data_IF_232862018183
#
_entry.id   IF_232862018183
#
_cell.length_a   1.000
_cell.length_b   1.000
_cell.length_c   1.000
_cell.angle_alpha   90.00
_cell.angle_beta   90.00
_cell.angle_gamma   90.00
#
_symmetry.space_group_name_H-M   'P 1'
#
loop_
_entity.id
_entity.type
_entity.pdbx_description
1 polymer ?
#
# COMPACT_ATOMS: atom_id res chain seq x y z
N UNK A 1 11.27 8.00 -22.03
CA UNK A 1 12.55 7.73 -21.48
C UNK A 1 12.46 7.44 -19.91
N UNK A 2 12.79 6.30 -19.82
CA UNK A 2 12.27 5.16 -18.42
C UNK A 2 13.30 5.78 -17.79
N UNK A 3 11.93 5.26 -16.52
CA UNK A 3 12.53 5.74 -14.97
C UNK A 3 13.52 4.61 -14.10
N UNK A 4 13.39 3.27 -15.04
CA UNK A 4 13.97 2.31 -14.33
C UNK A 4 15.41 2.10 -13.94
N UNK A 5 16.25 3.29 -14.18
CA UNK A 5 17.83 3.20 -14.06
C UNK A 5 18.43 3.70 -12.41
N UNK A 6 17.60 3.20 -11.09
CA UNK A 6 18.02 3.48 -9.66
C UNK A 6 18.18 2.26 -9.07
N UNK A 7 17.45 1.08 -9.18
CA UNK A 7 16.83 -0.01 -8.41
C UNK A 7 18.24 -1.02 -7.80
N UNK A 8 19.02 -0.56 -6.86
CA UNK A 8 19.89 -1.68 -6.69
C UNK A 8 19.29 -2.66 -5.40
N UNK A 9 18.83 -3.62 -6.41
CA UNK A 9 17.81 -4.67 -6.03
C UNK A 9 19.29 -5.81 -5.84
N UNK A 10 19.54 -6.12 -4.72
CA UNK A 10 20.47 -7.37 -3.75
C UNK A 10 19.37 -8.26 -3.34
N UNK A 11 18.70 -9.42 -4.12
CA UNK A 11 18.11 -10.44 -3.45
C UNK A 11 17.87 -11.77 -4.03
N UNK A 12 19.20 -12.50 -3.29
CA UNK A 12 18.90 -13.78 -3.64
C UNK A 12 17.88 -14.78 -2.59
N UNK A 13 17.26 -13.94 -1.84
CA UNK A 13 16.72 -14.46 -0.54
C UNK A 13 14.94 -14.27 -0.36
N UNK A 14 14.78 -13.04 -0.86
CA UNK A 14 13.75 -12.48 -0.51
C UNK A 14 12.53 -12.83 -1.60
N UNK A 15 12.82 -13.28 -2.89
CA UNK A 15 11.83 -13.58 -3.90
C UNK A 15 10.93 -14.98 -3.64
N UNK A 16 11.87 -15.69 -2.87
CA UNK A 16 10.63 -16.99 -2.63
C UNK A 16 9.45 -16.57 -1.43
N UNK A 17 10.00 -15.48 -0.45
CA UNK A 17 9.15 -15.34 0.73
C UNK A 17 8.15 -14.26 -0.17
N UNK A 18 8.15 -13.33 -1.12
CA UNK A 18 7.50 -12.51 -1.61
C UNK A 18 6.19 -13.43 -2.27
N UNK A 19 6.93 -14.17 -3.26
CA UNK A 19 5.40 -15.46 -3.58
C UNK A 19 4.68 -15.83 -2.58
N UNK A 20 5.55 -16.25 -1.47
CA UNK A 20 4.63 -17.17 -0.57
C UNK A 20 3.91 -16.58 0.06
N UNK A 21 3.85 -15.05 0.47
CA UNK A 21 3.22 -13.67 1.27
C UNK A 21 1.81 -14.15 0.09
N UNK A 22 1.70 -13.55 -1.14
CA UNK A 22 0.66 -13.46 -2.00
C UNK A 22 0.45 -14.51 -2.34
N UNK A 23 0.44 -15.78 -2.10
CA UNK A 23 -0.19 -17.86 -2.19
C UNK A 23 -0.83 -17.71 -0.52
N UNK A 24 -0.26 -17.33 0.42
CA UNK A 24 -1.22 -17.39 1.55
C UNK A 24 -2.39 -15.87 1.50
N UNK A 25 -2.27 -15.03 1.17
CA UNK A 25 -3.27 -13.77 0.75
C UNK A 25 -4.03 -14.29 0.02
N UNK A 26 -3.75 -14.83 -0.91
CA UNK A 26 -4.49 -15.52 -1.76
C UNK A 26 -5.17 -16.58 -1.34
N UNK A 27 -4.63 -17.71 -1.09
CA UNK A 27 -5.86 -18.90 -0.38
C UNK A 27 -6.74 -17.82 0.73
N UNK A 28 -6.69 -16.67 1.60
CA UNK A 28 -7.61 -16.31 2.75
C UNK A 28 -8.53 -15.37 2.01
N UNK A 29 -8.49 -14.84 0.72
CA UNK A 29 -9.31 -13.59 -0.14
C UNK A 29 -9.40 -14.31 -1.29
N UNK A 30 -9.19 -15.10 -2.04
CA UNK A 30 -9.60 -16.09 -3.14
C UNK A 30 -10.98 -15.84 -3.76
N UNK A 31 -11.43 -15.47 -4.71
CA UNK A 31 -12.51 -15.25 -5.38
C UNK A 31 -13.19 -14.08 -4.74
N UNK A 32 -12.82 -12.97 -3.31
CA UNK A 32 -13.84 -11.93 -3.19
C UNK A 32 -13.16 -10.89 -3.86
N UNK A 33 -14.44 -10.21 -3.95
CA UNK A 33 -14.42 -9.05 -4.78
C UNK A 33 -14.36 -8.12 -3.38
N UNK A 34 -13.50 -6.63 -4.29
CA UNK A 34 -13.32 -5.20 -3.30
C UNK A 34 -15.18 -5.23 -3.13
N UNK A 35 -16.00 -5.09 -3.84
CA UNK A 35 -17.30 -4.42 -3.20
C UNK A 35 -17.94 -5.44 -2.37
N UNK A 36 -17.29 -6.91 -1.93
CA UNK A 36 -18.03 -7.45 -1.08
C UNK A 36 -16.96 -7.21 0.81
N UNK A 37 -15.66 -6.21 0.58
CA UNK A 37 -15.20 -6.03 1.81
C UNK A 37 -16.50 -5.43 2.45
N UNK A 38 -16.34 -5.19 4.33
CA UNK A 38 -16.89 -4.30 5.13
C UNK A 38 -16.93 -3.17 4.70
N UNK A 39 -15.09 -2.78 4.84
CA UNK A 39 -14.51 -0.98 4.59
C UNK A 39 -14.64 -1.03 3.19
N UNK A 40 -14.64 0.17 2.43
CA UNK A 40 -14.00 1.33 1.31
C UNK A 40 -12.55 0.48 1.01
N UNK A 41 -12.55 0.44 0.43
CA UNK A 41 -10.86 -0.46 -0.38
C UNK A 41 -9.82 0.14 -1.52
N UNK A 42 -9.11 0.41 -1.16
CA UNK A 42 -8.49 0.77 -2.89
C UNK A 42 -6.65 0.32 -2.93
N UNK A 43 -6.21 -0.20 -3.22
CA UNK A 43 -5.15 -0.95 -4.02
C UNK A 43 -4.80 0.46 -4.65
N UNK A 44 -3.38 1.18 -4.04
CA UNK A 44 -2.75 1.43 -5.13
C UNK A 44 -1.79 1.18 -6.09
N UNK A 45 -1.65 1.27 -7.13
CA UNK A 45 -0.54 0.76 -7.97
C UNK A 45 0.11 1.87 -8.91
N UNK A 46 0.87 2.00 -9.68
CA UNK A 46 1.84 2.80 -10.44
C UNK A 46 1.53 2.12 -12.00
N UNK A 47 1.15 2.87 -12.95
CA UNK A 47 1.37 2.58 -14.60
C UNK A 47 3.36 2.88 -14.59
N UNK A 48 3.12 1.58 -15.27
CA UNK A 48 4.99 1.38 -15.66
C UNK A 48 5.37 2.51 -16.79
N UNK A 49 4.64 2.49 -17.82
CA UNK A 49 4.97 4.01 -18.82
C UNK A 49 5.21 5.01 -18.39
N UNK A 50 3.52 5.86 -17.97
CA UNK A 50 3.82 7.27 -17.40
C UNK A 50 3.91 7.49 -16.30
N UNK A 51 3.92 6.45 -15.02
CA UNK A 51 4.36 6.48 -13.39
C UNK A 51 3.44 7.41 -12.78
N UNK A 52 2.03 6.89 -13.45
CA UNK A 52 0.84 7.64 -12.77
C UNK A 52 0.07 6.87 -11.99
N UNK A 53 -0.05 7.15 -10.84
CA UNK A 53 -1.02 6.47 -9.22
C UNK A 53 -2.40 6.13 -10.27
N UNK A 54 -2.99 4.62 -10.11
CA UNK A 54 -3.58 4.08 -10.36
C UNK A 54 -4.52 3.57 -9.10
N UNK A 55 -5.81 3.71 -8.82
CA UNK A 55 -6.62 3.57 -8.08
C UNK A 55 -7.27 2.03 -8.30
N UNK A 56 -6.68 0.87 -7.47
CA UNK A 56 -8.07 -0.29 -8.10
C UNK A 56 -9.10 -0.58 -6.84
N UNK A 57 -10.11 -0.12 -7.04
CA UNK A 57 -11.20 -0.19 -5.78
C UNK A 57 -12.16 -0.94 -6.75
N UNK A 58 -12.36 -2.20 -7.96
CA UNK A 58 -13.09 -2.80 -8.13
C UNK A 58 -12.52 -4.32 -8.57
N UNK A 59 -13.46 -5.13 -8.64
CA UNK A 59 -13.00 -6.40 -8.89
C UNK A 59 -12.11 -7.41 -7.94
N UNK A 60 -11.51 -8.20 -8.26
CA UNK A 60 -10.93 -9.17 -7.31
C UNK A 60 -9.32 -8.39 -6.19
N UNK A 61 -10.16 -9.19 -5.35
CA UNK A 61 -9.21 -7.85 -4.10
C UNK A 61 -7.38 -8.67 -3.98
N UNK A 62 -7.70 -10.05 -4.62
CA UNK A 62 -6.21 -10.76 -5.05
C UNK A 62 -5.55 -9.90 -6.42
N UNK A 63 -6.11 -9.89 -7.43
CA UNK A 63 -5.53 -8.92 -8.09
C UNK A 63 -5.13 -7.79 -7.96
N UNK A 64 -6.42 -6.81 -7.08
CA UNK A 64 -5.91 -5.40 -6.95
C UNK A 64 -4.23 -5.37 -6.00
N UNK A 65 -4.42 -6.04 -4.89
CA UNK A 65 -3.22 -6.26 -4.35
C UNK A 65 -1.67 -6.96 -4.88
N UNK A 66 -2.09 -7.48 -6.13
CA UNK A 66 -0.90 -8.33 -6.54
C UNK A 66 -0.36 -7.39 -7.64
N UNK A 67 -1.56 -6.11 -8.00
CA UNK A 67 -0.76 -5.43 -8.99
C UNK A 67 0.04 -4.28 -8.19
N UNK A 68 -0.94 -3.94 -7.25
CA UNK A 68 -0.26 -2.60 -6.38
C UNK A 68 1.14 -3.68 -5.41
N UNK A 69 1.64 -4.67 -5.40
CA UNK A 69 2.97 -5.22 -4.38
C UNK A 69 3.80 -5.50 -5.59
N UNK A 70 3.37 -5.49 -7.34
CA UNK A 70 4.76 -5.97 -8.55
C UNK A 70 6.04 -5.38 -8.03
N UNK A 71 6.61 -5.41 -7.31
CA UNK A 71 7.76 -4.73 -7.57
C UNK A 71 8.76 -4.80 -8.85
N UNK A 72 9.23 -3.82 -9.61
CA UNK A 72 9.93 -4.31 -10.36
C UNK A 72 11.50 -4.90 -10.22
N UNK A 73 11.81 -6.24 -10.68
CA UNK A 73 12.85 -6.85 -10.32
C UNK A 73 12.57 -8.33 -9.77
N UNK A 74 11.70 -7.91 -9.06
CA UNK A 74 10.84 -9.27 -8.01
C UNK A 74 9.65 -9.65 -8.26
N UNK A 75 8.64 -9.08 -9.27
CA UNK A 75 7.65 -9.48 -9.10
C UNK A 75 7.17 -8.81 -11.16
N UNK A 76 7.03 -9.99 -11.42
CA UNK A 76 6.07 -9.77 -13.13
C UNK A 76 5.09 -8.44 -13.08
N UNK A 77 5.20 -7.37 -13.93
CA UNK A 77 4.25 -6.11 -14.02
C UNK A 77 2.40 -7.05 -14.44
N UNK A 78 1.67 -6.31 -13.65
CA UNK A 78 0.38 -7.10 -14.33
C UNK A 78 -0.26 -6.04 -14.98
N UNK A 79 -0.78 -6.44 -16.08
CA UNK A 79 -1.78 -6.25 -17.28
C UNK A 79 -3.02 -6.03 -16.45
N UNK A 80 -3.77 -4.84 -16.37
CA UNK A 80 -5.07 -4.09 -16.13
C UNK A 80 -5.60 -3.01 -16.98
N UNK A 81 -6.58 -3.67 -17.42
CA UNK A 81 -7.14 -2.69 -18.36
C UNK A 81 -6.68 -2.39 -19.89
N UNK A 82 -5.40 -3.36 -20.05
CA UNK A 82 -4.83 -2.46 -20.98
C UNK A 82 -3.53 -1.62 -20.73
N UNK A 83 -3.55 -1.33 -19.32
CA UNK A 83 -2.26 -0.83 -18.76
C UNK A 83 -1.47 -1.47 -18.09
N UNK A 84 0.29 -2.09 -17.98
CA UNK A 84 0.70 -1.92 -16.86
C UNK A 84 1.13 -1.64 -15.76
N UNK A 85 0.82 -2.37 -14.72
CA UNK A 85 1.15 -2.00 -13.54
C UNK A 85 2.11 -2.38 -12.79
N UNK A 86 2.59 -1.69 -11.75
CA UNK A 86 3.85 -1.85 -10.79
C UNK A 86 3.16 -1.24 -9.70
N UNK A 87 4.35 -1.73 -8.27
CA UNK A 87 4.38 -1.24 -7.31
C UNK A 87 3.51 0.31 -6.93
N UNK A 88 2.91 0.36 -6.20
CA UNK A 88 2.34 1.49 -6.04
C UNK A 88 3.61 2.49 -5.12
N UNK A 89 3.94 1.91 -4.26
CA UNK A 89 4.89 2.62 -3.14
C UNK A 89 5.77 3.29 -4.64
N UNK A 90 6.20 3.46 -5.86
CA UNK A 90 6.97 4.15 -7.08
C UNK A 90 6.48 5.34 -7.00
N UNK A 91 4.98 5.28 -7.11
CA UNK A 91 3.99 6.75 -6.94
C UNK A 91 3.96 7.12 -5.72
N UNK A 92 2.84 6.65 -4.80
CA UNK A 92 2.52 6.89 -3.51
C UNK A 92 3.01 6.23 -2.66
N UNK A 93 3.91 5.69 -1.37
CA UNK A 93 4.50 5.27 -1.00
C UNK A 93 3.28 5.33 0.78
N UNK A 94 2.87 6.67 0.65
CA UNK A 94 2.12 6.61 1.72
C UNK A 94 0.48 6.96 1.55
N UNK A 95 -0.35 6.09 0.76
CA UNK A 95 -1.04 6.83 -0.15
C UNK A 95 -2.28 7.65 1.07
N UNK A 96 -1.97 8.97 1.41
CA UNK A 96 -2.78 9.72 2.63
C UNK A 96 -3.87 11.01 0.95
N UNK A 97 -3.69 10.66 -0.09
CA UNK A 97 -4.23 11.31 -1.22
C UNK A 97 -5.43 10.46 -1.67
N UNK A 98 -4.78 9.23 -1.70
CA UNK A 98 -6.12 8.16 -1.81
C UNK A 98 -7.45 8.33 -1.25
N UNK A 99 -7.03 7.98 0.44
CA UNK A 99 -7.49 7.84 1.69
C UNK A 99 -8.53 9.39 1.49
N UNK A 100 -7.97 10.36 1.07
CA UNK A 100 -8.86 11.85 0.95
C UNK A 100 -9.96 11.76 -0.19
N UNK A 101 -9.42 11.36 -1.25
CA UNK A 101 -10.37 11.17 -2.83
C UNK A 101 -11.45 9.83 -2.22
N UNK A 102 -11.09 8.82 -1.56
CA UNK A 102 -12.46 8.60 -1.22
C UNK A 102 -13.40 8.94 0.51
N UNK A 103 -12.90 10.19 0.17
CA UNK A 103 -13.48 11.08 1.33
C UNK A 103 -13.77 10.99 2.40
N UNK A 104 -12.87 10.55 3.02
CA UNK A 104 -12.05 10.34 4.58
C UNK A 104 -12.21 11.85 5.46
N UNK A 105 -12.85 12.05 6.45
CA UNK A 105 -12.67 13.21 7.25
C UNK A 105 -11.27 12.85 8.17
N UNK A 106 -10.79 12.11 8.42
CA UNK A 106 -9.90 11.61 9.43
C UNK A 106 -9.14 10.96 8.27
N UNK A 107 -7.59 10.84 8.13
CA UNK A 107 -6.71 9.73 7.81
C UNK A 107 -5.53 9.39 9.03
N UNK A 108 -5.36 8.10 9.31
CA UNK A 108 -4.53 7.14 9.80
C UNK A 108 -3.80 6.92 8.59
N UNK A 109 -2.17 7.47 8.88
CA UNK A 109 -1.40 7.10 8.20
C UNK A 109 0.24 6.46 8.51
N UNK A 110 0.12 5.06 8.18
CA UNK A 110 1.07 4.52 8.69
C UNK A 110 2.21 4.33 7.56
N UNK A 111 3.53 4.72 8.09
CA UNK A 111 4.51 5.08 7.34
C UNK A 111 5.42 3.92 8.09
N UNK A 112 6.50 2.84 7.50
CA UNK A 112 7.20 2.11 7.76
C UNK A 112 8.52 2.03 7.75
N UNK A 113 8.62 3.49 7.34
CA UNK A 113 10.15 3.90 6.65
C UNK A 113 10.87 4.74 7.00
N UNK A 114 10.03 4.89 8.81
CA UNK A 114 10.58 5.66 9.32
C UNK A 114 12.26 5.34 10.59
N UNK A 115 12.53 4.03 10.29
CA UNK A 115 13.56 3.64 10.86
C UNK A 115 14.54 3.66 9.83
N UNK A 116 14.41 3.52 8.30
CA UNK A 116 15.51 3.09 7.37
C UNK A 116 16.40 4.46 7.38
N UNK A 117 15.97 5.40 7.92
CA UNK A 117 16.06 7.24 7.02
C UNK A 117 17.51 7.06 8.20
N UNK A 118 17.28 6.76 9.76
CA UNK A 118 17.55 7.33 11.15
C UNK A 118 18.49 6.51 11.68
N UNK A 119 18.90 5.38 11.19
CA UNK A 119 19.80 4.68 11.39
C UNK A 119 19.82 3.74 12.95
N UNK A 120 18.63 4.01 13.50
CA UNK A 120 18.43 3.75 14.84
C UNK A 120 17.44 2.03 14.54
N UNK A 121 18.28 1.32 14.94
CA UNK A 121 17.74 -0.19 15.54
C UNK A 121 16.34 -0.28 15.69
N UNK A 122 15.68 -1.30 15.42
CA UNK A 122 14.28 -2.01 15.59
C UNK A 122 14.03 -1.68 17.25
N UNK A 123 13.03 -0.50 17.53
CA UNK A 123 12.79 0.05 18.50
C UNK A 123 11.68 1.36 18.30
N UNK A 124 10.77 0.67 18.43
CA UNK A 124 9.64 1.64 17.77
C UNK A 124 9.29 3.11 18.64
N UNK A 125 9.15 4.14 18.33
CA UNK A 125 8.96 4.84 19.25
C UNK A 125 7.10 5.44 18.86
N UNK A 126 6.50 5.24 20.04
CA UNK A 126 5.03 5.80 20.15
C UNK A 126 5.17 7.22 20.08
N UNK A 127 4.05 7.64 19.22
CA UNK A 127 3.87 8.90 19.09
C UNK A 127 3.11 9.41 20.28
N UNK A 128 3.49 10.29 20.55
CA UNK A 128 2.67 11.63 22.02
C UNK A 128 1.14 11.48 21.24
N UNK A 129 0.29 11.15 21.51
CA UNK A 129 -0.84 11.73 21.18
C UNK A 129 -1.06 12.44 22.47
N UNK A 130 -2.03 13.67 22.40
CA UNK A 130 -2.65 14.70 23.18
C UNK A 130 -3.25 13.89 24.13
N UNK A 131 -3.39 14.04 25.58
CA UNK A 131 -4.42 12.81 25.65
C UNK A 131 -6.12 12.95 26.18
N UNK A 132 -6.68 11.99 26.23
CA UNK A 132 -8.05 12.56 25.28
C UNK A 132 -8.90 13.43 26.61
N UNK A 133 -9.33 13.85 26.63
CA UNK A 133 -10.27 15.40 26.66
C UNK A 133 -10.92 14.00 28.08
N UNK A 134 -11.43 14.75 29.06
CA UNK A 134 -12.06 13.45 30.04
C UNK A 134 -13.28 14.13 30.43
N UNK A 135 -14.39 12.99 30.93
CA UNK A 135 -15.53 13.50 30.26
C UNK A 135 -16.02 14.34 30.86
N UNK A 136 -15.51 15.16 31.88
CA UNK A 136 -16.23 16.48 32.78
C UNK A 136 -15.90 17.71 31.38
N UNK A 137 -15.01 17.74 30.57
CA UNK A 137 -15.04 18.70 29.44
C UNK A 137 -16.37 18.47 28.19
N UNK A 138 -17.06 17.25 28.27
CA UNK A 138 -17.87 16.63 27.14
C UNK A 138 -19.22 17.01 27.57
N UNK A 139 -19.29 17.97 29.05
CA UNK A 139 -20.43 17.76 29.94
C UNK A 139 -20.94 19.34 29.87
N UNK A 140 -19.74 19.55 29.85
CA UNK A 140 -19.73 21.38 30.49
C UNK A 140 -20.41 22.27 28.85
N UNK A 141 -20.83 21.78 27.68
CA UNK A 141 -21.84 22.04 26.19
C UNK A 141 -23.43 22.29 26.74
#
# INVERSE_FOLDING_TARGET
>A
QSVVRLLDLRFSGGLLGGRKVIQVFANRFNGREISQLQMPFAAVATELDSGRETWLQDGGVVDAVRASIAIPGIFTPVLHEGVWLVDGGLSNPVPVSAARGMRADCVIAVDLNNDILNGRDFGGAVVDLPPMPTEESIEAV
#
